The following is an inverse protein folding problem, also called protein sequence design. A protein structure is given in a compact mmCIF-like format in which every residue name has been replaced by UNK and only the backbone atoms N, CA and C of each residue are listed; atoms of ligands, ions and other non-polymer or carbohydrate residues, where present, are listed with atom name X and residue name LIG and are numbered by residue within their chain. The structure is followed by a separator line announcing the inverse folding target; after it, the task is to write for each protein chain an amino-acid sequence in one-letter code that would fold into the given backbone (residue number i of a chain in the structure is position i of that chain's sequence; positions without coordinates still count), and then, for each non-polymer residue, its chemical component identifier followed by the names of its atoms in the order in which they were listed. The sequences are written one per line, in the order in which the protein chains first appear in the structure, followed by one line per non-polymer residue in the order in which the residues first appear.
data_IF_723962488557
#
_entry.id   IF_723962488557
#
_cell.length_a   1.000
_cell.length_b   1.000
_cell.length_c   1.000
_cell.angle_alpha   90.00
_cell.angle_beta   90.00
_cell.angle_gamma   90.00
#
_symmetry.space_group_name_H-M   'P 1'
#
loop_
_entity.id
_entity.type
_entity.pdbx_description
1 polymer ?
#
# COMPACT_ATOMS: atom_id res chain seq x y z
N UNK A 1 -22.17 0.64 6.48
CA UNK A 1 -20.70 0.33 7.24
C UNK A 1 -19.54 0.29 5.78
N UNK A 2 -18.78 1.39 5.64
CA UNK A 2 -17.45 1.35 4.85
C UNK A 2 -16.14 0.75 5.00
N UNK A 3 -15.51 -0.24 4.32
CA UNK A 3 -14.37 -0.20 4.80
C UNK A 3 -12.85 0.26 3.72
N UNK A 4 -12.59 1.47 4.20
CA UNK A 4 -11.68 2.21 4.02
C UNK A 4 -9.90 2.17 3.69
N UNK A 5 -9.51 2.65 2.60
CA UNK A 5 -8.05 2.73 3.43
C UNK A 5 -7.78 3.97 1.93
N UNK A 6 -6.44 4.84 2.24
CA UNK A 6 -5.83 5.39 1.57
C UNK A 6 -4.35 4.80 0.88
N UNK A 7 -3.94 4.86 -0.93
CA UNK A 7 -2.97 4.60 -1.04
C UNK A 7 -2.60 5.75 -2.29
N UNK A 8 -1.05 4.65 -2.90
CA UNK A 8 -0.68 5.49 -4.12
C UNK A 8 -1.34 4.12 -4.81
N UNK A 9 -1.44 3.87 -6.01
CA UNK A 9 -1.00 3.06 -7.36
C UNK A 9 0.09 3.46 -7.91
N UNK A 10 0.79 2.46 -7.76
CA UNK A 10 1.94 2.57 -8.87
C UNK A 10 2.00 2.59 -10.44
N UNK A 11 2.49 3.29 -11.05
CA UNK A 11 2.10 3.43 -12.59
C UNK A 11 2.79 2.18 -12.96
N UNK A 12 2.25 1.48 -14.04
CA UNK A 12 1.92 -0.17 -14.77
C UNK A 12 3.28 -0.68 -14.59
N UNK A 13 4.32 0.34 -15.86
CA UNK A 13 5.57 -0.65 -15.72
C UNK A 13 6.48 -0.62 -14.75
N UNK A 14 6.09 -0.25 -13.12
CA UNK A 14 6.68 -0.38 -11.60
C UNK A 14 5.41 -1.67 -11.44
N UNK A 15 4.18 -2.20 -11.84
CA UNK A 15 3.42 -2.99 -11.38
C UNK A 15 3.94 -4.13 -12.00
N UNK A 16 4.37 -4.06 -13.40
CA UNK A 16 5.02 -4.88 -14.25
C UNK A 16 5.96 -5.58 -13.88
N UNK A 17 7.22 -4.53 -13.36
CA UNK A 17 8.47 -4.99 -12.65
C UNK A 17 8.56 -5.80 -11.69
N UNK A 18 7.11 -5.70 -10.41
CA UNK A 18 6.68 -6.33 -9.54
C UNK A 18 6.06 -7.42 -9.94
N UNK A 19 5.15 -7.38 -10.84
CA UNK A 19 4.95 -8.70 -11.24
C UNK A 19 5.35 -10.05 -11.70
N UNK A 20 6.65 -9.31 -12.74
CA UNK A 20 7.82 -10.18 -13.28
C UNK A 20 8.75 -10.43 -12.56
N UNK A 21 9.01 -10.00 -10.52
CA UNK A 21 9.58 -10.31 -10.02
C UNK A 21 9.07 -11.47 -9.16
N UNK A 22 7.38 -11.74 -9.07
CA UNK A 22 6.48 -12.45 -8.59
C UNK A 22 7.20 -14.36 -9.04
N UNK A 23 6.78 -15.52 -8.80
CA UNK A 23 7.12 -16.80 -9.33
C UNK A 23 5.86 -17.38 -8.89
N UNK A 24 5.40 -18.50 -9.36
CA UNK A 24 4.47 -19.56 -9.06
C UNK A 24 4.53 -20.70 -7.90
N UNK A 25 5.33 -19.84 -7.00
CA UNK A 25 5.43 -20.46 -5.50
C UNK A 25 4.52 -20.33 -4.70
N UNK A 26 3.59 -22.05 -4.16
CA UNK A 26 2.19 -22.01 -3.81
C UNK A 26 2.34 -21.93 -2.70
N UNK A 27 3.32 -21.08 -1.87
CA UNK A 27 3.18 -21.16 -0.60
C UNK A 27 2.62 -19.83 -0.41
N UNK A 28 3.00 -18.96 -1.49
CA UNK A 28 3.28 -17.27 -1.65
C UNK A 28 2.06 -17.02 -2.46
N UNK A 29 0.96 -16.45 -1.30
CA UNK A 29 -0.09 -15.55 -2.17
C UNK A 29 0.16 -14.51 -2.55
N UNK A 30 0.57 -14.23 -3.84
CA UNK A 30 0.30 -13.22 -4.48
C UNK A 30 -0.57 -12.11 -4.57
N UNK A 31 -0.26 -11.55 -4.21
CA UNK A 31 -1.45 -9.80 -4.62
C UNK A 31 -1.49 -9.57 -6.29
N UNK A 32 -2.96 -9.70 -6.82
CA UNK A 32 -2.94 -9.37 -7.86
C UNK A 32 -2.89 -7.81 -8.57
N UNK A 33 -2.37 -7.28 -9.41
CA UNK A 33 -1.87 -6.62 -10.30
C UNK A 33 -3.00 -4.97 -10.36
N UNK A 34 -4.50 -5.34 -9.77
CA UNK A 34 -5.45 -4.16 -9.31
C UNK A 34 -5.04 -4.58 -8.15
N UNK A 35 -4.58 -4.98 -7.47
CA UNK A 35 -4.53 -4.83 -5.79
C UNK A 35 -3.08 -4.44 -5.48
N UNK A 36 -2.12 -4.11 -6.47
CA UNK A 36 -0.59 -3.64 -6.04
C UNK A 36 -0.72 -1.95 -6.11
N UNK A 37 -0.59 -1.38 -4.18
CA UNK A 37 -0.23 -0.46 -4.02
C UNK A 37 0.31 0.00 -2.39
N UNK A 38 0.79 0.88 -2.89
CA UNK A 38 1.46 1.56 -1.70
C UNK A 38 0.56 2.06 -0.56
N UNK A 39 -0.35 1.67 0.33
CA UNK A 39 -0.72 1.92 1.59
C UNK A 39 -0.19 3.28 2.30
N UNK A 40 -1.17 4.59 2.51
CA UNK A 40 -0.66 5.56 3.11
C UNK A 40 -1.00 5.12 4.40
N UNK A 41 -3.06 4.94 4.72
CA UNK A 41 -3.28 4.67 6.00
C UNK A 41 -4.50 3.60 5.98
N UNK A 42 -4.54 2.97 6.51
CA UNK A 42 -5.36 2.32 6.57
C UNK A 42 -6.89 2.89 7.99
N UNK A 43 -7.87 3.01 7.01
CA UNK A 43 -9.32 3.58 8.10
C UNK A 43 -9.81 2.24 8.57
N UNK A 44 -10.21 1.63 8.02
CA UNK A 44 -10.74 0.41 8.68
C UNK A 44 -12.60 0.42 8.38
N UNK A 45 -13.31 -0.31 9.15
CA UNK A 45 -14.69 -0.07 9.22
C UNK A 45 -15.29 1.65 9.72
N UNK A 46 -16.02 2.29 9.02
CA UNK A 46 -16.64 3.34 9.22
C UNK A 46 -18.11 3.55 8.63
N UNK A 47 -18.81 4.68 9.57
CA UNK A 47 -20.25 4.69 9.02
C UNK A 47 -19.66 5.62 7.80
N UNK A 48 -21.04 5.67 7.27
CA UNK A 48 -21.40 6.79 5.92
C UNK A 48 -21.06 8.18 5.67
N UNK A 49 -21.52 8.59 7.06
CA UNK A 49 -21.19 10.58 6.92
C UNK A 49 -19.89 10.62 7.47
N UNK A 50 -19.16 9.73 7.95
CA UNK A 50 -17.77 9.61 8.39
C UNK A 50 -16.96 9.45 7.02
N UNK A 51 -17.39 8.31 6.45
CA UNK A 51 -16.95 8.06 5.60
C UNK A 51 -16.92 9.62 4.44
N UNK A 52 -17.93 10.29 4.01
CA UNK A 52 -18.13 11.30 3.58
C UNK A 52 -17.36 12.49 3.94
N UNK A 53 -17.04 12.68 4.85
CA UNK A 53 -16.22 13.61 5.70
C UNK A 53 -14.77 13.63 5.52
N UNK A 54 -14.51 12.14 5.65
CA UNK A 54 -13.21 11.48 5.35
C UNK A 54 -13.09 12.34 3.98
N UNK A 55 -13.39 11.65 2.79
CA UNK A 55 -13.20 11.88 1.51
C UNK A 55 -13.29 13.57 1.23
N UNK A 56 -13.78 14.30 2.11
CA UNK A 56 -13.87 15.87 2.31
C UNK A 56 -12.06 16.14 2.43
N UNK A 57 -12.50 15.47 3.33
CA UNK A 57 -11.22 16.32 4.27
C UNK A 57 -9.49 16.00 3.75
N UNK A 58 -9.70 14.89 2.76
CA UNK A 58 -8.70 14.37 1.87
C UNK A 58 -8.43 15.08 0.83
N UNK A 59 -9.45 16.04 0.33
CA UNK A 59 -9.53 17.20 -0.91
C UNK A 59 -8.52 17.84 -0.53
N UNK A 60 -8.68 18.55 0.92
CA UNK A 60 -7.88 19.59 1.20
C UNK A 60 -6.46 19.41 1.24
N UNK A 61 -6.17 18.07 1.41
CA UNK A 61 -4.47 17.52 1.37
C UNK A 61 -3.93 18.84 0.25
N UNK A 62 -2.74 19.26 0.40
CA UNK A 62 -1.63 19.71 -0.29
C UNK A 62 -0.34 19.70 -0.25
N UNK A 63 0.49 19.13 -1.24
CA UNK A 63 1.66 18.69 -0.93
C UNK A 63 2.45 18.64 -2.41
N UNK A 64 3.77 18.96 -3.01
CA UNK A 64 3.99 19.29 -3.81
C UNK A 64 4.26 17.76 -4.41
N UNK A 65 4.29 17.42 -5.94
CA UNK A 65 4.98 16.18 -6.50
C UNK A 65 5.68 15.78 -5.91
N UNK A 66 5.85 14.67 -5.94
CA UNK A 66 7.67 13.52 -5.94
C UNK A 66 7.86 12.61 -6.47
N UNK A 67 9.07 12.16 -6.47
CA UNK A 67 9.33 10.79 -7.42
C UNK A 67 9.01 9.89 -5.83
N UNK A 68 9.30 8.36 -6.72
CA UNK A 68 9.44 7.00 -5.68
C UNK A 68 10.18 6.01 -6.63
N UNK A 69 11.17 5.22 -5.60
CA UNK A 69 11.38 4.33 -6.94
C UNK A 69 11.57 3.04 -5.89
N UNK A 70 11.63 1.97 -6.56
CA UNK A 70 11.77 0.41 -5.95
C UNK A 70 12.84 0.24 -5.33
N UNK A 71 13.00 -0.03 -4.05
CA UNK A 71 14.45 -0.34 -3.78
C UNK A 71 14.85 -1.46 -2.36
N UNK A 72 15.04 -2.46 -3.11
CA UNK A 72 14.71 -4.15 -2.72
C UNK A 72 13.67 -4.17 -2.53
N UNK A 73 13.52 -5.99 -1.51
CA UNK A 73 12.46 -6.70 -0.89
C UNK A 73 12.83 -6.68 0.37
N UNK A 74 11.66 -7.00 1.18
CA UNK A 74 12.00 -7.49 2.66
C UNK A 74 10.12 -8.31 3.01
N UNK A 75 10.81 -8.30 4.29
CA UNK A 75 8.82 -9.27 5.16
C UNK A 75 8.82 -8.74 5.94
N UNK A 76 7.32 -8.82 6.41
CA UNK A 76 7.41 -9.07 7.70
C UNK A 76 6.43 -10.05 8.59
N UNK A 77 7.27 -10.68 9.38
CA UNK A 77 7.63 -11.74 9.79
C UNK A 77 6.44 -11.93 11.10
N UNK A 78 5.56 -12.48 11.34
CA UNK A 78 4.90 -12.54 12.61
C UNK A 78 4.56 -14.15 13.04
N UNK A 79 4.05 -14.52 14.12
CA UNK A 79 4.14 -15.96 14.57
C UNK A 79 3.34 -17.23 13.50
N UNK A 80 2.32 -16.95 12.91
CA UNK A 80 2.00 -17.62 12.22
C UNK A 80 1.90 -17.64 10.36
N UNK A 81 2.93 -16.32 9.82
CA UNK A 81 2.76 -16.41 8.64
C UNK A 81 3.61 -15.04 8.81
N UNK A 82 3.14 -14.53 7.58
CA UNK A 82 3.96 -12.58 7.25
C UNK A 82 3.12 -12.32 5.92
N UNK A 83 4.45 -11.12 5.44
CA UNK A 83 4.17 -10.60 3.77
C UNK A 83 5.75 -10.35 3.87
N UNK A 84 5.57 -10.53 2.08
CA UNK A 84 6.80 -9.99 1.42
C UNK A 84 6.10 -9.10 0.79
N UNK A 85 7.32 -7.90 0.27
CA UNK A 85 6.98 -6.75 -0.23
C UNK A 85 8.61 -5.74 -0.61
N UNK A 86 8.19 -4.83 -1.14
CA UNK A 86 9.46 -4.12 -2.06
C UNK A 86 9.18 -2.92 -1.15
N UNK A 87 10.41 -2.38 -0.82
CA UNK A 87 10.69 -1.15 -0.18
C UNK A 87 10.61 0.13 -1.48
N UNK A 88 10.49 1.13 -0.92
CA UNK A 88 10.17 2.07 -1.91
C UNK A 88 11.03 3.24 -1.39
N UNK A 89 11.97 4.23 -1.95
CA UNK A 89 12.23 5.44 -1.50
C UNK A 89 12.75 6.64 -2.43
N UNK A 90 12.70 7.84 -2.05
CA UNK A 90 12.95 8.30 -0.69
C UNK A 90 11.79 8.13 0.41
N UNK A 91 11.94 8.00 1.87
CA UNK A 91 10.81 7.76 2.53
C UNK A 91 10.63 8.94 2.48
N UNK A 92 11.07 9.94 2.98
CA UNK A 92 10.36 10.99 3.56
C UNK A 92 8.77 11.79 2.79
N UNK A 93 9.40 11.66 1.55
CA UNK A 93 8.08 12.43 0.67
C UNK A 93 6.72 11.89 0.98
N UNK A 94 6.58 10.36 1.15
CA UNK A 94 5.88 9.75 0.94
C UNK A 94 5.55 9.78 2.51
N UNK A 95 6.14 9.42 3.69
CA UNK A 95 5.95 9.68 4.74
C UNK A 95 4.76 11.23 5.58
N UNK A 96 5.38 12.09 5.21
CA UNK A 96 4.97 13.53 4.68
C UNK A 96 3.60 13.62 4.47
N UNK A 97 3.02 12.61 3.19
CA UNK A 97 2.08 12.69 2.39
C UNK A 97 0.99 11.64 3.60
N UNK A 98 1.92 10.96 3.97
CA UNK A 98 1.31 9.63 4.90
C UNK A 98 0.44 10.60 6.14
N UNK A 99 1.32 11.38 7.21
CA UNK A 99 1.11 12.74 7.72
C UNK A 99 -0.17 13.19 7.45
N UNK A 100 -0.18 13.56 6.39
CA UNK A 100 -1.30 14.49 5.90
C UNK A 100 -2.44 13.81 6.05
N UNK A 101 -2.70 12.59 5.35
CA UNK A 101 -3.47 12.07 5.49
C UNK A 101 -3.99 11.64 6.60
N UNK A 102 -3.05 10.78 7.79
CA UNK A 102 -3.45 10.47 9.10
C UNK A 102 -4.26 12.37 9.27
N UNK A 103 -3.62 12.99 9.99
CA UNK A 103 -4.34 14.42 10.63
C UNK A 103 -5.55 14.99 9.75
N UNK A 104 -5.85 14.58 8.45
CA UNK A 104 -7.26 14.35 7.33
C UNK A 104 -8.03 13.80 8.54
N UNK A 105 -7.87 12.16 8.51
CA UNK A 105 -8.67 11.33 8.66
C UNK A 105 -8.88 11.46 10.75
N UNK A 106 -7.98 12.10 11.46
CA UNK A 106 -8.24 12.47 12.11
C UNK A 106 -9.31 13.61 12.57
N UNK A 107 -9.01 14.35 12.10
CA UNK A 107 -9.91 15.75 11.84
C UNK A 107 -11.28 15.28 11.40
N UNK A 108 -11.70 14.20 11.15
CA UNK A 108 -13.03 13.37 11.44
C UNK A 108 -13.81 12.97 12.33
N UNK A 109 -12.61 13.10 13.53
CA UNK A 109 -13.12 12.23 14.72
C UNK A 109 -12.27 10.82 14.62
N UNK A 110 -11.34 10.28 13.66
CA UNK A 110 -11.12 9.02 13.83
C UNK A 110 -10.14 9.11 15.13
N UNK A 111 -9.28 8.03 15.69
CA UNK A 111 -7.91 7.88 16.44
C UNK A 111 -6.63 7.70 15.51
N UNK A 112 -5.67 8.35 15.92
CA UNK A 112 -4.07 8.67 14.79
C UNK A 112 -3.75 7.29 15.04
N UNK A 113 -3.41 6.94 13.38
CA UNK A 113 -2.63 5.99 13.38
C UNK A 113 -0.75 5.65 14.30
N UNK A 114 -1.10 5.24 15.63
CA UNK A 114 0.12 5.05 16.16
C UNK A 114 1.63 4.35 15.64
N UNK A 115 1.39 3.49 14.83
CA UNK A 115 2.25 2.17 14.26
C UNK A 115 3.16 3.46 13.26
N UNK A 116 4.40 3.04 13.38
CA UNK A 116 5.35 3.59 12.38
C UNK A 116 5.07 3.30 11.61
N UNK A 117 5.10 4.56 10.37
CA UNK A 117 5.16 4.12 8.91
C UNK A 117 6.38 3.85 8.22
N UNK A 118 6.00 2.59 7.36
CA UNK A 118 7.19 2.06 6.71
C UNK A 118 6.30 1.46 5.26
N UNK A 119 6.85 2.66 4.31
CA UNK A 119 6.72 2.58 2.80
C UNK A 119 6.98 1.48 2.19
N UNK A 120 5.71 0.35 2.22
CA UNK A 120 6.27 -0.49 1.28
C UNK A 120 4.91 -1.11 0.44
N UNK A 121 5.16 -1.63 -0.72
CA UNK A 121 3.91 -2.29 -1.63
C UNK A 121 3.78 -4.03 -1.23
N UNK A 122 3.01 -4.53 -0.98
CA UNK A 122 2.93 -5.89 -0.13
C UNK A 122 2.76 -6.90 -1.79
N UNK A 123 3.83 -7.49 -2.18
CA UNK A 123 3.47 -8.46 -3.26
C UNK A 123 2.88 -10.10 -2.92
N UNK A 124 3.63 -10.37 -1.58
CA UNK A 124 2.51 -11.60 -0.97
C UNK A 124 2.24 -11.79 -0.09
N UNK A 125 1.02 -12.79 1.03
CA UNK A 125 0.62 -12.97 1.76
C UNK A 125 1.74 -14.40 2.23
N UNK A 126 2.09 -15.20 2.98
CA UNK A 126 2.60 -16.60 3.56
C UNK A 126 2.10 -16.56 5.14
N UNK A 127 1.84 -18.11 5.42
CA UNK A 127 1.38 -19.07 5.92
C UNK A 127 3.18 -19.08 7.08
N UNK A 128 3.28 -19.92 8.26
CA UNK A 128 4.61 -20.75 8.69
C UNK A 128 5.21 -21.57 8.12
N UNK A 129 4.44 -22.47 7.12
CA UNK A 129 4.98 -23.42 6.53
C UNK A 129 6.02 -22.89 5.41
N UNK A 130 6.06 -21.69 5.16
CA UNK A 130 6.61 -20.87 3.78
C UNK A 130 8.21 -20.84 4.03
N UNK A 131 9.05 -21.10 5.05
CA UNK A 131 10.32 -20.54 5.46
C UNK A 131 11.13 -20.42 4.04
N UNK A 132 11.29 -21.37 3.32
CA UNK A 132 12.36 -21.86 2.76
C UNK A 132 12.13 -20.89 1.28
N UNK A 133 10.36 -21.07 0.52
CA UNK A 133 10.26 -20.50 -0.49
C UNK A 133 10.37 -18.36 -0.39
N UNK A 134 9.98 -18.38 1.16
CA UNK A 134 10.23 -16.96 1.71
C UNK A 134 11.60 -16.22 1.45
N UNK A 135 12.88 -17.02 1.84
CA UNK A 135 14.27 -16.92 1.82
C UNK A 135 14.69 -17.03 -0.07
N UNK A 136 14.29 -18.04 -0.28
CA UNK A 136 14.21 -18.12 -1.48
C UNK A 136 13.89 -16.80 -2.66
N UNK A 137 13.17 -16.34 -2.48
CA UNK A 137 12.44 -14.86 -2.83
C UNK A 137 12.99 -14.36 -2.91
N UNK A 138 13.59 -13.77 -1.44
CA UNK A 138 14.37 -12.59 -1.02
C UNK A 138 15.45 -12.26 -1.33
N UNK A 139 16.06 -13.64 -1.41
CA UNK A 139 17.72 -13.85 -2.04
C UNK A 139 17.70 -13.39 -3.90
N UNK A 140 16.80 -13.79 -4.29
CA UNK A 140 16.23 -13.80 -5.72
C UNK A 140 16.09 -12.63 -6.20
N UNK A 141 15.13 -11.99 -5.42
CA UNK A 141 15.31 -10.53 -5.70
C UNK A 141 15.78 -9.13 -4.81
N UNK A 142 16.54 -9.58 -4.01
CA UNK A 142 17.37 -8.67 -3.27
C UNK A 142 17.80 -7.35 -3.84
N UNK A 143 18.09 -7.56 -4.81
CA UNK A 143 18.87 -5.96 -5.83
C UNK A 143 17.74 -5.40 -6.76
N UNK A 144 16.23 -6.04 -6.70
CA UNK A 144 14.91 -5.61 -7.13
C UNK A 144 14.49 -3.97 -6.76
N UNK A 145 15.18 -2.87 -8.41
CA UNK A 145 14.94 -2.02 -8.23
C UNK A 145 14.87 -1.26 -9.74
N UNK A 146 13.69 0.02 -9.28
CA UNK A 146 13.26 0.54 -10.49
C UNK A 146 13.73 2.36 -10.83
N UNK A 147 13.62 2.64 -11.80
CA UNK A 147 13.69 3.62 -12.67
C UNK A 147 13.05 4.71 -11.57
N UNK A 148 13.23 6.31 -11.00
CA UNK A 148 11.86 6.74 -10.35
C UNK A 148 10.62 7.14 -11.26
N UNK A 149 9.50 7.01 -10.28
CA UNK A 149 8.42 7.02 -10.98
C UNK A 149 7.72 8.13 -10.25
N UNK A 150 7.11 9.06 -10.82
CA UNK A 150 5.89 10.21 -10.39
C UNK A 150 5.03 9.81 -9.57
N UNK A 151 4.56 10.82 -8.75
CA UNK A 151 3.64 10.41 -7.42
C UNK A 151 2.97 11.90 -7.57
N UNK A 152 1.46 11.73 -8.61
CA UNK A 152 0.95 12.93 -8.70
C UNK A 152 -0.45 13.07 -7.99
N UNK A 153 -0.48 11.91 -7.89
CA UNK A 153 -2.15 11.53 -6.97
C UNK A 153 -2.05 10.85 -5.82
N UNK A 154 -3.18 10.94 -4.84
CA UNK A 154 -3.56 9.43 -4.13
C UNK A 154 -5.08 9.25 -4.34
N UNK A 155 -5.32 7.86 -3.64
CA UNK A 155 -6.64 7.20 -3.65
C UNK A 155 -7.14 7.05 -2.43
N UNK A 156 -8.77 7.23 -2.20
CA UNK A 156 -9.43 6.66 -1.18
C UNK A 156 -9.97 5.61 -1.92
N UNK A 157 -9.82 4.45 -1.23
CA UNK A 157 -10.32 2.91 -1.76
C UNK A 157 -11.43 2.40 -0.92
N UNK A 158 -12.16 1.66 -1.70
CA UNK A 158 -13.20 1.11 -0.31
C UNK A 158 -12.86 -0.65 -0.55
N UNK A 159 -12.59 -1.58 0.36
CA UNK A 159 -11.78 -2.70 0.74
C UNK A 159 -13.34 -3.81 0.48
N UNK A 160 -13.98 -4.15 -0.53
CA UNK A 160 -15.02 -5.86 -0.46
C UNK A 160 -14.14 -7.13 -0.08
N UNK A 161 -14.58 -7.23 0.89
CA UNK A 161 -14.35 -8.85 1.27
C UNK A 161 -15.51 -9.65 0.13
N UNK A 162 -14.41 -10.69 -0.79
CA UNK A 162 -14.66 -11.40 -1.38
C UNK A 162 -14.32 -12.83 -0.65
N UNK A 163 -15.27 -14.01 -1.49
CA UNK A 163 -14.89 -15.30 -1.40
C UNK A 163 -13.19 -15.65 -1.86
N UNK A 164 -13.05 -14.57 -3.12
CA UNK A 164 -11.68 -14.62 -3.91
C UNK A 164 -10.89 -14.12 -3.40
N UNK A 165 -11.48 -12.77 -2.38
CA UNK A 165 -10.09 -12.11 -1.69
C UNK A 165 -10.74 -10.83 -1.87
N UNK A 166 -9.93 -10.08 -1.03
CA UNK A 166 -10.66 -8.33 -0.82
C UNK A 166 -10.11 -8.01 -2.68
N UNK A 167 -11.87 -6.88 -3.05
CA UNK A 167 -11.33 -6.44 -4.40
C UNK A 167 -11.67 -5.12 -3.69
N UNK A 168 -10.60 -3.75 -4.11
CA UNK A 168 -10.07 -2.65 -4.03
C UNK A 168 -11.43 -2.10 -5.17
N UNK A 169 -12.17 -1.15 -5.06
CA UNK A 169 -13.02 0.07 -5.31
C UNK A 169 -12.24 1.35 -5.01
N UNK A 170 -11.60 1.98 -6.33
CA UNK A 170 -11.43 3.38 -6.12
C UNK A 170 -12.72 4.42 -5.96
N UNK A 171 -12.65 5.12 -5.18
CA UNK A 171 -13.74 5.71 -4.53
C UNK A 171 -13.97 7.41 -4.59
N UNK A 172 -12.47 7.94 -4.89
CA UNK A 172 -11.87 9.05 -4.93
C UNK A 172 -10.41 9.37 -5.28
N UNK A 173 -9.58 10.21 -6.38
CA UNK A 173 -8.97 10.09 -6.74
C UNK A 173 -8.28 11.91 -6.86
N UNK A 174 -7.18 12.33 -5.90
CA UNK A 174 -6.49 13.47 -5.76
C UNK A 174 -5.24 13.84 -5.89
N UNK A 175 -5.79 14.40 -6.81
CA UNK A 175 -4.11 15.27 -7.46
C UNK A 175 -3.11 15.78 -6.30
N UNK A 176 -1.84 15.75 -6.19
CA UNK A 176 -0.82 16.73 -5.51
C UNK A 176 -0.76 18.02 -6.40
N UNK A 177 -0.07 19.13 -6.04
CA UNK A 177 -0.37 20.35 -6.29
C UNK A 177 -0.84 21.23 -5.52
#
# INVERSE_FOLDING_TARGET
MHRLFVAIRPPEHIRDLLIDAMDDTPELRWVPDDNLHLTLRFIGEVERPIAEDIAAALGNIRLPDFELRLAGVGQFARRNGGALWAAVEPREQVAALAAKVDRACVATGLEPEHRAFHPHITLAGYNRGAPQAVTAFLERNRALASAAFAVNSFTLYESRLSRHGALYEPIADYTLG
#
